data_IF_350200772383
#
_entry.id   IF_350200772383
#
_cell.length_a   1.000
_cell.length_b   1.000
_cell.length_c   1.000
_cell.angle_alpha   90.00
_cell.angle_beta   90.00
_cell.angle_gamma   90.00
#
_symmetry.space_group_name_H-M   'P 1'
#
loop_
_entity.id
_entity.type
_entity.pdbx_description
1 polymer ?
#
# COMPACT_ATOMS: atom_id res chain seq x y z
N UNK A 1 6.01 6.70 -2.75
CA UNK A 1 6.33 5.05 -3.50
C UNK A 1 7.57 4.18 -3.04
N UNK A 2 7.26 3.34 -2.23
CA UNK A 2 8.11 2.77 -1.77
C UNK A 2 8.53 1.10 -1.94
N UNK A 3 9.44 0.12 -0.98
CA UNK A 3 9.62 -1.04 -1.58
C UNK A 3 10.72 -1.66 -0.36
N UNK A 4 10.10 -2.67 0.51
CA UNK A 4 11.18 -3.82 1.17
C UNK A 4 11.32 -4.80 0.59
N UNK A 5 11.89 -5.55 1.16
CA UNK A 5 12.40 -7.30 0.97
C UNK A 5 12.64 -7.77 2.46
N UNK A 6 11.61 -9.14 2.06
CA UNK A 6 12.29 -10.50 3.14
C UNK A 6 12.94 -10.88 3.37
N UNK A 7 13.14 -11.77 4.25
CA UNK A 7 14.34 -12.30 4.50
C UNK A 7 14.21 -13.49 3.26
N UNK A 8 13.39 -14.39 2.82
CA UNK A 8 13.00 -14.62 2.12
C UNK A 8 13.32 -14.55 0.09
N UNK A 9 13.22 -12.88 0.41
CA UNK A 9 13.84 -12.01 -0.96
C UNK A 9 12.51 -11.87 -1.83
N UNK A 10 11.09 -12.12 -1.08
CA UNK A 10 10.51 -11.31 -1.52
C UNK A 10 9.96 -9.76 -1.41
N UNK A 11 9.17 -9.53 -2.61
CA UNK A 11 9.47 -7.54 -2.73
C UNK A 11 8.30 -7.15 -2.37
N UNK A 12 7.97 -6.33 -1.90
CA UNK A 12 6.73 -5.77 -1.02
C UNK A 12 6.92 -4.33 -1.41
N UNK A 13 5.96 -3.89 -2.82
CA UNK A 13 5.35 -2.63 -3.09
C UNK A 13 4.69 -1.85 -2.75
N UNK A 14 4.70 -0.61 -2.64
CA UNK A 14 3.57 0.64 -2.34
C UNK A 14 3.64 1.39 -3.40
N UNK A 15 2.48 1.93 -3.92
CA UNK A 15 2.68 2.95 -4.21
C UNK A 15 0.97 3.20 -4.62
N UNK A 16 0.46 4.72 -5.72
CA UNK A 16 -0.67 4.72 -6.22
C UNK A 16 -1.04 4.94 -7.17
N UNK A 17 -2.32 4.90 -7.96
CA UNK A 17 -2.57 4.94 -9.76
C UNK A 17 -3.78 5.94 -9.49
N UNK A 18 -4.07 6.87 -10.76
CA UNK A 18 -5.05 7.04 -11.02
C UNK A 18 -6.31 6.11 -11.95
N UNK A 19 -7.07 5.56 -11.45
CA UNK A 19 -8.09 4.52 -12.22
C UNK A 19 -8.78 4.63 -13.36
N UNK A 20 -8.49 5.93 -13.67
CA UNK A 20 -9.00 6.22 -15.32
C UNK A 20 -8.73 8.20 -14.94
N UNK A 21 -8.60 8.94 -15.95
CA UNK A 21 -8.17 10.35 -16.39
C UNK A 21 -9.89 11.34 -15.96
N UNK A 22 -10.66 10.25 -16.14
CA UNK A 22 -12.19 11.06 -15.86
C UNK A 22 -13.00 10.57 -14.79
N UNK A 23 -12.14 10.19 -13.90
CA UNK A 23 -12.61 9.83 -12.41
C UNK A 23 -11.92 10.61 -11.20
N UNK A 24 -12.22 11.43 -10.94
CA UNK A 24 -11.31 12.00 -9.35
C UNK A 24 -10.96 10.95 -8.36
N UNK A 25 -9.60 11.16 -8.03
CA UNK A 25 -9.49 10.33 -7.17
C UNK A 25 -8.15 9.33 -7.39
N UNK A 26 -7.51 8.79 -6.19
CA UNK A 26 -6.51 8.13 -6.23
C UNK A 26 -6.50 6.79 -5.51
N UNK A 27 -5.92 5.84 -6.06
CA UNK A 27 -6.03 4.53 -5.25
C UNK A 27 -5.11 3.53 -4.93
N UNK A 28 -4.26 4.00 -4.00
CA UNK A 28 -3.27 3.32 -3.47
C UNK A 28 -3.08 1.66 -3.38
N UNK A 29 -1.83 1.00 -3.50
CA UNK A 29 -2.10 -0.12 -3.82
C UNK A 29 -0.50 -1.12 -3.26
N UNK A 30 -0.74 -2.26 -2.71
CA UNK A 30 0.12 -2.93 -2.20
C UNK A 30 0.56 -4.50 -3.37
N UNK A 31 1.83 -4.18 -3.66
CA UNK A 31 1.88 -5.56 -4.29
C UNK A 31 2.83 -6.59 -3.34
N UNK A 32 2.55 -7.68 -3.38
CA UNK A 32 3.83 -8.53 -3.02
C UNK A 32 4.38 -9.66 -4.36
N UNK A 33 5.37 -9.38 -4.79
CA UNK A 33 6.28 -10.50 -5.83
C UNK A 33 7.18 -11.52 -4.70
N UNK A 34 7.50 -12.74 -5.35
CA UNK A 34 8.45 -13.84 -5.01
C UNK A 34 9.80 -13.67 -5.28
N UNK A 35 10.78 -14.24 -4.97
CA UNK A 35 12.50 -13.37 -5.44
C UNK A 35 12.39 -13.61 -7.37
N UNK A 36 11.74 -14.67 -7.73
CA UNK A 36 11.32 -15.01 -9.29
C UNK A 36 10.54 -13.75 -10.23
N UNK A 37 9.65 -13.02 -9.54
CA UNK A 37 9.21 -12.04 -9.82
C UNK A 37 7.62 -12.73 -10.38
N UNK A 38 7.26 -13.44 -9.48
CA UNK A 38 5.75 -13.79 -9.47
C UNK A 38 4.79 -13.29 -8.33
N UNK A 39 3.42 -12.59 -8.87
CA UNK A 39 2.76 -12.41 -8.22
C UNK A 39 1.72 -12.89 -6.90
N UNK A 40 2.34 -12.47 -5.92
CA UNK A 40 1.68 -13.55 -4.52
C UNK A 40 0.27 -12.09 -3.76
N UNK A 41 0.70 -11.33 -4.18
CA UNK A 41 -0.22 -10.57 -3.53
C UNK A 41 -0.55 -9.16 -3.97
N UNK A 42 -1.81 -8.77 -4.43
CA UNK A 42 -2.69 -7.47 -5.05
C UNK A 42 -3.50 -6.76 -4.27
N UNK A 43 -3.66 -5.73 -3.20
CA UNK A 43 -4.48 -5.28 -2.78
C UNK A 43 -4.17 -3.74 -2.62
N UNK A 44 -5.39 -3.09 -2.72
CA UNK A 44 -6.04 -1.80 -2.77
C UNK A 44 -5.78 -1.65 -0.93
N UNK A 45 -4.97 -0.04 -0.56
CA UNK A 45 -4.65 0.28 0.50
C UNK A 45 -6.02 1.65 0.70
N UNK A 46 -6.37 1.49 1.80
CA UNK A 46 -7.19 2.20 1.93
C UNK A 46 -8.38 2.77 1.15
N UNK A 47 -8.81 3.85 0.87
CA UNK A 47 -10.50 4.04 -0.08
C UNK A 47 -9.94 5.19 -1.25
N UNK A 48 -10.71 5.58 -2.03
CA UNK A 48 -10.15 6.46 -3.06
C UNK A 48 -9.66 8.19 -2.36
N UNK A 49 -9.09 8.66 -2.84
CA UNK A 49 -7.91 9.51 -2.02
C UNK A 49 -7.19 9.49 -1.29
N UNK A 50 -6.47 7.67 -1.51
CA UNK A 50 -5.51 7.55 -0.36
C UNK A 50 -4.31 6.94 -1.09
N UNK A 51 -2.90 8.25 -0.98
CA UNK A 51 -2.06 7.95 -1.01
C UNK A 51 -0.64 7.71 -0.27
N UNK A 52 -0.27 6.25 -0.32
CA UNK A 52 0.50 5.67 0.09
C UNK A 52 2.16 5.71 -0.49
N UNK A 53 2.71 6.30 0.68
CA UNK A 53 4.25 6.66 0.34
C UNK A 53 5.09 5.98 1.19
N UNK A 54 5.29 5.52 2.16
CA UNK A 54 6.07 4.34 2.25
C UNK A 54 5.71 3.08 2.93
N UNK A 55 6.62 2.08 3.11
CA UNK A 55 6.08 0.66 3.81
C UNK A 55 7.11 0.40 4.75
N UNK A 56 7.27 -0.37 5.71
CA UNK A 56 8.16 -1.41 6.21
C UNK A 56 7.31 -2.80 6.47
N UNK A 57 8.79 -3.34 7.01
CA UNK A 57 8.21 -4.86 7.27
C UNK A 57 8.62 -5.25 9.60
N UNK A 58 7.74 -5.69 9.88
CA UNK A 58 8.20 -6.59 11.02
C UNK A 58 8.79 -7.71 10.73
N UNK A 59 9.54 -8.22 11.80
CA UNK A 59 9.87 -9.72 12.36
C UNK A 59 8.84 -10.82 11.79
N UNK A 60 7.44 -10.95 12.00
CA UNK A 60 6.62 -11.62 11.87
C UNK A 60 6.36 -11.17 10.31
N UNK A 61 6.50 -10.77 9.25
CA UNK A 61 6.53 -10.69 8.31
C UNK A 61 5.52 -9.31 7.70
N UNK A 62 4.44 -8.72 9.01
CA UNK A 62 3.66 -7.83 9.14
C UNK A 62 4.22 -6.53 8.18
N UNK A 63 2.94 -6.05 7.09
CA UNK A 63 3.79 -4.74 6.62
C UNK A 63 2.90 -3.73 7.29
N UNK A 64 3.63 -2.59 7.13
CA UNK A 64 2.93 -1.36 7.47
C UNK A 64 3.26 -0.46 6.20
N UNK A 65 2.16 0.09 6.06
CA UNK A 65 2.26 1.13 5.11
C UNK A 65 1.86 2.35 5.46
N UNK A 66 2.48 3.56 4.80
CA UNK A 66 2.11 4.95 5.89
C UNK A 66 1.87 5.84 4.53
N UNK A 67 1.14 6.83 4.99
CA UNK A 67 0.85 7.94 4.00
C UNK A 67 -0.30 8.65 4.05
N UNK A 68 -1.26 9.43 3.13
CA UNK A 68 -2.22 10.06 3.51
C UNK A 68 -3.50 9.97 3.16
N UNK A 69 -4.27 10.24 3.25
CA UNK A 69 -6.06 10.76 3.06
C UNK A 69 -6.28 12.18 2.76
N UNK A 70 -6.48 12.60 1.41
CA UNK A 70 -6.81 13.68 0.68
C UNK A 70 -8.70 13.49 0.97
N UNK A 71 -8.97 13.70 1.85
CA UNK A 71 -10.77 13.96 1.86
C UNK A 71 -10.92 15.41 1.40
N UNK A 72 -11.60 14.84 0.04
CA UNK A 72 -11.90 15.77 -0.68
C UNK A 72 -12.98 16.52 -0.38
N UNK A 73 -14.51 16.09 0.89
CA UNK A 73 -15.30 16.75 1.40
C UNK A 73 -14.96 17.48 2.70
N UNK A 74 -13.47 17.59 2.63
CA UNK A 74 -13.16 18.83 3.77
C UNK A 74 -11.93 19.71 3.51
N UNK A 75 -11.41 19.00 2.65
CA UNK A 75 -9.93 19.71 2.23
C UNK A 75 -9.00 19.18 3.33
N UNK A 76 -9.01 18.04 4.25
CA UNK A 76 -8.69 17.63 5.32
C UNK A 76 -7.28 16.92 4.95
N UNK A 77 -6.09 17.01 5.55
CA UNK A 77 -5.52 15.51 5.20
C UNK A 77 -4.58 15.26 6.51
N UNK A 78 -5.18 13.43 6.40
CA UNK A 78 -4.98 12.67 7.43
C UNK A 78 -3.87 12.06 7.15
N UNK A 79 -2.33 11.81 7.86
CA UNK A 79 -1.65 11.03 8.08
C UNK A 79 -2.27 9.45 8.22
N UNK A 80 -2.11 8.39 7.58
CA UNK A 80 -2.48 7.00 8.20
C UNK A 80 -1.23 6.35 8.38
N UNK A 81 -1.44 5.04 9.24
CA UNK A 81 -0.23 3.71 9.16
C UNK A 81 -1.66 2.49 9.35
N UNK A 82 -1.51 1.70 8.27
CA UNK A 82 -2.58 0.88 7.63
C UNK A 82 -1.34 -0.50 8.29
N UNK A 83 -2.03 -1.29 9.33
CA UNK A 83 -1.13 -2.59 9.44
C UNK A 83 -1.77 -3.95 8.42
N UNK A 84 -0.96 -4.69 7.74
CA UNK A 84 -1.59 -5.63 7.29
C UNK A 84 -0.25 -6.96 7.32
N UNK A 85 -1.68 -8.37 7.40
CA UNK A 85 -0.43 -9.56 7.49
C UNK A 85 0.20 -9.87 6.69
N UNK A 86 0.85 -10.91 6.56
CA UNK A 86 1.61 -11.34 5.66
C UNK A 86 1.03 -11.82 4.34
N UNK A 87 -0.46 -12.17 4.57
CA UNK A 87 -1.17 -12.73 3.92
C UNK A 87 -1.98 -11.63 3.27
N UNK A 88 -2.09 -10.16 3.71
CA UNK A 88 -2.56 -8.75 2.94
C UNK A 88 -4.05 -8.81 3.69
N UNK A 89 -4.32 -9.12 4.69
CA UNK A 89 -5.35 -9.36 5.48
C UNK A 89 -5.29 -7.73 6.29
N UNK A 90 -5.70 -6.76 6.08
CA UNK A 90 -5.91 -5.45 7.37
C UNK A 90 -6.53 -5.91 8.66
N UNK A 91 -5.46 -5.31 9.57
CA UNK A 91 -6.00 -5.54 11.10
C UNK A 91 -6.79 -4.44 11.76
#
# INVERSE_FOLDING_TARGET
MDIAIDAEGNRYITGYRYPSETVEGCLSFLFKVNSNGNLLLNITVGNNGTFSEALTLDEDGNIYVTGYNDDTIGGEIFAFVEKFNNTGHSK
#
